data_IF_716160103651
#
_entry.id   IF_716160103651
#
_cell.length_a   1.000
_cell.length_b   1.000
_cell.length_c   1.000
_cell.angle_alpha   90.00
_cell.angle_beta   90.00
_cell.angle_gamma   90.00
#
_symmetry.space_group_name_H-M   'P 1'
#
loop_
_entity.id
_entity.type
_entity.pdbx_description
1 polymer ?
#
# COMPACT_ATOMS: atom_id res chain seq x y z
N UNK A 1 2.78 -12.72 -0.88
CA UNK A 1 3.97 -13.06 -0.42
C UNK A 1 4.90 -12.90 0.81
N UNK A 2 4.15 -11.57 1.61
CA UNK A 2 4.64 -11.28 3.20
C UNK A 2 5.08 -12.58 3.80
N UNK A 3 3.33 -13.32 3.70
CA UNK A 3 3.16 -14.20 4.41
C UNK A 3 3.96 -15.31 4.50
N UNK A 4 4.80 -15.95 2.89
CA UNK A 4 5.49 -16.60 2.82
C UNK A 4 7.29 -16.07 3.69
N UNK A 5 7.38 -14.66 3.50
CA UNK A 5 8.92 -14.78 3.91
C UNK A 5 8.53 -14.85 5.60
N UNK A 6 7.44 -14.34 5.91
CA UNK A 6 7.02 -14.52 7.66
C UNK A 6 7.32 -16.03 7.44
N UNK A 7 6.78 -17.02 6.65
CA UNK A 7 7.11 -18.57 7.23
C UNK A 7 8.80 -18.92 6.97
N UNK A 8 9.29 -18.67 5.91
CA UNK A 8 10.98 -18.70 6.10
C UNK A 8 11.50 -18.02 6.81
N UNK A 9 11.23 -17.22 7.67
CA UNK A 9 11.86 -16.67 8.90
C UNK A 9 11.84 -17.21 10.02
N UNK A 10 11.03 -18.60 10.40
CA UNK A 10 10.82 -19.64 11.32
C UNK A 10 12.04 -19.47 11.46
N UNK A 11 12.44 -19.97 12.82
CA UNK A 11 13.65 -20.28 13.02
C UNK A 11 14.80 -19.85 12.67
N UNK A 12 15.08 -18.56 12.15
CA UNK A 12 16.36 -18.10 11.64
C UNK A 12 16.76 -17.04 12.10
N UNK A 13 17.91 -16.51 12.04
CA UNK A 13 18.30 -15.23 12.70
C UNK A 13 18.58 -14.15 10.92
N UNK A 14 18.58 -14.65 10.11
CA UNK A 14 18.68 -14.38 8.48
C UNK A 14 18.51 -13.18 8.77
N UNK A 15 16.93 -12.46 9.05
CA UNK A 15 16.15 -11.72 8.66
C UNK A 15 16.68 -10.59 9.61
N UNK A 16 17.30 -10.92 10.78
CA UNK A 16 17.23 -9.67 11.55
C UNK A 16 17.92 -8.63 11.66
N UNK A 17 18.76 -8.32 10.51
CA UNK A 17 19.51 -7.52 9.61
C UNK A 17 18.64 -6.29 8.83
N UNK A 18 17.21 -6.77 8.38
CA UNK A 18 16.25 -6.08 7.66
C UNK A 18 16.15 -4.92 8.26
N UNK A 19 16.45 -3.54 7.88
CA UNK A 19 16.39 -2.48 8.27
C UNK A 19 14.25 -2.03 7.90
N UNK A 20 14.21 -2.20 6.47
CA UNK A 20 13.12 -2.13 5.93
C UNK A 20 12.66 -3.35 5.59
N UNK A 21 11.33 -3.06 4.92
CA UNK A 21 9.90 -4.31 4.00
C UNK A 21 9.40 -3.65 3.56
N UNK A 22 9.08 -3.60 2.46
CA UNK A 22 8.28 -3.06 1.61
C UNK A 22 7.25 -4.01 0.95
N UNK A 23 5.95 -3.73 0.95
CA UNK A 23 4.95 -4.56 0.12
C UNK A 23 3.86 -4.24 -0.20
N UNK A 24 3.12 -4.68 -1.04
CA UNK A 24 1.94 -4.17 -1.92
C UNK A 24 1.41 -4.79 -2.74
N UNK A 25 0.34 -4.64 -3.41
CA UNK A 25 -0.49 -5.30 -4.48
C UNK A 25 -1.34 -6.44 -4.14
N UNK A 26 -1.42 -6.74 -2.39
CA UNK A 26 -2.67 -7.13 -1.69
C UNK A 26 -2.58 -6.49 -0.15
N UNK A 27 -4.31 -6.63 0.63
CA UNK A 27 -4.39 -5.94 1.34
C UNK A 27 -3.62 -6.72 2.16
N UNK A 28 -3.45 -6.11 3.00
CA UNK A 28 -2.25 -5.92 4.11
C UNK A 28 -3.32 -6.26 5.54
N UNK A 29 -3.79 -7.63 6.00
CA UNK A 29 -4.64 -7.95 7.38
C UNK A 29 -4.15 -7.78 8.41
N UNK A 30 -5.03 -7.10 9.34
CA UNK A 30 -4.57 -7.27 10.65
C UNK A 30 -3.94 -8.84 10.89
N UNK A 31 -3.99 -9.72 10.76
CA UNK A 31 -3.36 -10.96 11.49
C UNK A 31 -2.19 -10.77 10.65
N UNK A 32 -2.24 -10.78 9.52
CA UNK A 32 -1.19 -10.65 8.38
C UNK A 32 0.07 -10.01 9.04
N UNK A 33 -0.34 -8.64 9.58
CA UNK A 33 1.03 -7.70 10.44
C UNK A 33 1.02 -8.09 11.75
N UNK A 34 0.18 -8.28 12.20
CA UNK A 34 0.51 -8.79 14.00
C UNK A 34 1.85 -10.28 14.04
N UNK A 35 1.17 -10.84 12.90
CA UNK A 35 2.33 -12.16 12.23
C UNK A 35 4.17 -11.35 11.97
N UNK A 36 3.87 -10.57 10.86
CA UNK A 36 4.61 -9.75 11.26
C UNK A 36 5.65 -8.83 12.03
N UNK A 37 4.38 -8.91 12.89
CA UNK A 37 5.12 -7.93 14.42
C UNK A 37 5.73 -8.53 15.30
N UNK A 38 5.09 -9.65 15.41
CA UNK A 38 5.87 -10.94 16.34
C UNK A 38 7.25 -11.42 16.00
N UNK A 39 7.66 -11.13 14.77
CA UNK A 39 8.88 -11.41 14.16
C UNK A 39 9.62 -10.79 13.73
N UNK A 40 9.46 -9.41 13.29
CA UNK A 40 10.10 -8.76 13.09
C UNK A 40 10.01 -7.46 13.38
N UNK A 41 11.51 -6.46 13.83
CA UNK A 41 11.08 -5.50 14.84
C UNK A 41 11.95 -3.80 13.68
N UNK A 42 11.05 -4.31 12.26
CA UNK A 42 11.67 -3.69 11.45
C UNK A 42 10.61 -2.68 10.79
N UNK A 43 10.97 -1.61 10.22
CA UNK A 43 9.78 -0.89 9.50
C UNK A 43 9.07 -1.56 8.54
N UNK A 44 7.79 -1.50 8.59
CA UNK A 44 6.95 -1.95 7.47
C UNK A 44 6.63 -0.96 6.71
N UNK A 45 6.80 -1.05 5.01
CA UNK A 45 5.76 0.17 4.24
C UNK A 45 4.94 -0.96 3.30
N UNK A 46 3.63 -0.27 3.33
CA UNK A 46 2.53 -0.74 2.67
C UNK A 46 2.21 -0.01 1.63
N UNK A 47 2.09 -0.48 0.28
CA UNK A 47 2.19 0.56 -0.63
C UNK A 47 0.82 -0.17 -1.66
N UNK A 48 0.03 0.92 -2.29
CA UNK A 48 -1.04 1.02 -2.90
C UNK A 48 -1.29 1.31 -4.10
N UNK A 49 -1.34 0.98 -5.20
CA UNK A 49 -1.48 1.77 -6.39
C UNK A 49 -2.14 0.35 -7.75
N UNK A 50 -2.60 0.80 -8.74
CA UNK A 50 -3.25 -0.06 -9.59
C UNK A 50 -1.78 0.26 -10.67
N UNK A 51 -1.58 -0.77 -11.33
CA UNK A 51 -0.74 -1.01 -12.74
C UNK A 51 -0.53 0.08 -13.81
N UNK A 52 -1.75 0.75 -13.92
CA UNK A 52 -2.20 2.04 -14.68
C UNK A 52 -1.66 3.22 -14.13
N UNK A 53 -0.93 3.52 -12.80
CA UNK A 53 -1.03 4.18 -12.19
C UNK A 53 0.87 3.42 -11.58
N UNK A 54 1.62 3.41 -12.34
CA UNK A 54 2.87 2.74 -12.20
C UNK A 54 3.42 1.96 -10.82
N UNK A 55 2.44 1.19 -10.73
CA UNK A 55 2.20 0.48 -9.30
C UNK A 55 2.28 1.28 -7.92
N UNK A 56 2.37 2.53 -7.84
CA UNK A 56 2.41 3.01 -6.14
C UNK A 56 1.91 4.40 -6.25
N UNK A 57 0.53 4.69 -5.94
CA UNK A 57 0.01 5.98 -5.78
C UNK A 57 0.22 6.25 -4.26
N UNK A 58 0.32 5.34 -3.66
CA UNK A 58 -0.01 5.74 -1.87
C UNK A 58 0.82 4.89 -1.03
N UNK A 59 0.97 5.20 0.41
CA UNK A 59 1.69 4.42 1.41
C UNK A 59 1.91 4.84 2.57
N UNK A 60 1.65 3.69 3.64
CA UNK A 60 1.53 3.20 4.89
C UNK A 60 2.68 3.32 5.08
N UNK A 61 3.34 3.90 6.54
CA UNK A 61 4.61 3.75 7.23
C UNK A 61 4.26 2.92 8.24
N UNK A 62 4.71 1.94 8.52
CA UNK A 62 4.98 1.46 9.96
C UNK A 62 5.88 1.28 10.90
N UNK A 63 6.19 1.67 11.96
CA UNK A 63 7.16 1.62 12.76
C UNK A 63 6.70 1.26 13.71
N UNK A 64 8.04 1.02 14.77
CA UNK A 64 7.80 -0.40 16.22
C UNK A 64 6.28 -0.12 16.94
N UNK A 65 6.26 1.56 16.98
CA UNK A 65 4.93 1.55 17.60
C UNK A 65 3.59 2.22 16.98
N UNK A 66 3.87 1.49 15.89
CA UNK A 66 2.73 1.91 14.88
C UNK A 66 0.92 1.56 15.38
N UNK A 67 0.33 2.28 15.77
CA UNK A 67 -1.13 2.06 16.65
C UNK A 67 -1.42 1.53 15.61
N UNK A 68 -2.88 0.39 15.79
CA UNK A 68 -3.57 -0.16 14.98
C UNK A 68 -3.89 -0.15 13.54
N UNK A 69 -4.02 -0.80 12.57
CA UNK A 69 -4.03 -1.36 11.47
C UNK A 69 -5.51 -0.84 11.60
N UNK A 70 -5.48 0.34 10.96
CA UNK A 70 -7.13 0.56 9.86
C UNK A 70 -6.55 0.11 8.52
N UNK A 71 -7.29 -0.34 7.90
CA UNK A 71 -7.49 -0.92 6.27
C UNK A 71 -7.01 0.58 5.55
N UNK A 72 -5.93 1.01 5.47
CA UNK A 72 -5.60 2.67 5.21
C UNK A 72 -4.79 2.61 3.79
N UNK A 73 -4.85 2.60 3.33
CA UNK A 73 -3.98 3.05 1.73
C UNK A 73 -2.90 4.09 2.06
N UNK A 74 -2.87 5.05 3.09
CA UNK A 74 -1.83 5.76 3.33
C UNK A 74 -2.07 7.17 2.96
N UNK A 75 -1.13 7.85 2.51
CA UNK A 75 -1.12 9.36 1.69
C UNK A 75 -0.27 9.18 0.57
N UNK A 76 -0.79 10.10 -0.54
CA UNK A 76 -0.24 10.09 -1.36
C UNK A 76 0.94 10.28 -1.16
N UNK A 77 1.75 9.49 -2.73
CA UNK A 77 3.57 9.62 -2.87
C UNK A 77 3.77 11.12 -3.44
N UNK A 78 4.95 11.46 -2.93
CA UNK A 78 5.55 12.89 -3.92
C UNK A 78 5.03 12.77 -5.36
N UNK A 79 4.32 13.65 -6.00
CA UNK A 79 3.81 14.30 -7.26
C UNK A 79 2.43 13.46 -7.28
N UNK A 80 2.01 12.80 -6.67
CA UNK A 80 0.67 12.14 -6.63
C UNK A 80 -0.63 13.05 -6.27
N UNK A 81 -1.36 12.87 -6.71
CA UNK A 81 -2.74 13.89 -5.53
C UNK A 81 -3.71 12.43 -6.24
N UNK A 82 -5.00 12.26 -5.13
CA UNK A 82 -5.84 11.53 -4.88
C UNK A 82 -6.87 12.38 -4.02
N UNK A 83 -7.78 12.00 -5.02
CA UNK A 83 -9.37 12.28 -4.69
C UNK A 83 -10.52 11.27 -4.32
N UNK A 84 -11.34 11.59 -3.77
CA UNK A 84 -12.19 11.04 -3.19
C UNK A 84 -13.96 11.34 -3.85
N UNK A 85 -14.44 10.96 -5.25
CA UNK A 85 -15.08 11.79 -6.20
C UNK A 85 -16.59 11.23 -5.79
N UNK A 86 -17.57 11.88 -6.04
CA UNK A 86 -19.05 11.48 -6.18
C UNK A 86 -19.69 11.09 -7.89
N UNK A 87 -20.47 10.28 -8.10
CA UNK A 87 -20.98 10.19 -9.36
C UNK A 87 -20.98 11.38 -10.49
N UNK A 88 -20.85 12.62 -9.64
CA UNK A 88 -20.62 13.84 -10.47
C UNK A 88 -19.00 14.35 -10.61
N UNK A 89 -18.49 13.77 -10.10
CA UNK A 89 -16.82 14.07 -10.24
C UNK A 89 -16.43 15.46 -9.17
N UNK A 90 -17.28 15.30 -8.15
CA UNK A 90 -17.21 16.42 -7.27
C UNK A 90 -16.37 15.48 -6.06
N UNK A 91 -15.28 16.49 -4.97
CA UNK A 91 -15.09 16.48 -4.06
C UNK A 91 -15.99 15.75 -3.15
N UNK A 92 -16.08 14.75 -2.16
CA UNK A 92 -16.58 14.36 -1.23
C UNK A 92 -15.99 15.02 -0.04
N UNK A 93 -17.21 15.21 1.47
CA UNK A 93 -16.53 15.81 2.44
C UNK A 93 -16.08 14.64 2.89
N UNK A 94 -15.31 15.05 4.06
CA UNK A 94 -14.52 13.95 5.51
C UNK A 94 -15.34 13.11 5.59
N UNK A 95 -14.90 12.00 5.39
CA UNK A 95 -15.96 10.42 6.28
C UNK A 95 -17.16 10.38 5.30
N UNK A 96 -17.17 10.50 4.14
CA UNK A 96 -18.37 10.20 2.88
C UNK A 96 -17.27 9.33 2.06
N UNK A 97 -17.96 7.98 1.61
CA UNK A 97 -17.68 7.45 0.75
C UNK A 97 -17.40 7.92 -0.86
N UNK A 98 -16.61 7.67 -1.79
CA UNK A 98 -16.66 7.60 -3.07
C UNK A 98 -15.76 6.84 -3.89
N UNK A 99 -15.34 7.36 -5.49
CA UNK A 99 -14.58 6.58 -6.38
C UNK A 99 -12.92 7.00 -6.01
N UNK A 100 -11.90 6.25 -5.85
CA UNK A 100 -11.13 6.95 -5.51
C UNK A 100 -10.02 7.75 -7.29
N UNK A 101 -9.70 8.20 -7.52
CA UNK A 101 -9.60 8.89 -8.49
C UNK A 101 -7.69 9.24 -8.04
N UNK A 102 -6.52 8.80 -9.10
CA UNK A 102 -5.43 9.36 -8.91
C UNK A 102 -4.59 10.19 -9.85
N UNK A 103 -4.40 10.97 -9.69
CA UNK A 103 -3.85 11.94 -10.61
C UNK A 103 -2.45 12.36 -10.61
N UNK A 104 -1.43 12.54 -11.72
CA UNK A 104 0.03 13.38 -11.44
C UNK A 104 0.25 12.45 -12.17
N UNK A 105 2.10 12.63 -12.03
CA UNK A 105 3.54 11.86 -12.97
C UNK A 105 3.42 10.59 -13.31
N UNK A 106 2.65 9.81 -12.28
CA UNK A 106 2.90 8.35 -12.19
C UNK A 106 1.60 7.33 -13.45
N UNK A 107 0.70 8.58 -14.03
CA UNK A 107 -0.41 7.90 -14.60
C UNK A 107 0.30 7.51 -15.78
N UNK A 108 0.11 5.81 -16.65
CA UNK A 108 0.48 5.47 -17.68
C UNK A 108 -0.30 5.91 -18.64
N UNK A 109 0.59 5.85 -19.74
CA UNK A 109 0.24 6.44 -20.88
C UNK A 109 -1.44 5.66 -21.63
N UNK A 110 -1.86 4.40 -20.94
CA UNK A 110 -2.73 3.55 -21.19
C UNK A 110 -2.35 2.19 -21.37
N UNK A 111 -3.34 1.30 -21.96
CA UNK A 111 -2.96 0.23 -22.65
C UNK A 111 -2.77 0.25 -24.30
N UNK A 112 -2.40 -0.42 -24.59
CA UNK A 112 -1.77 -0.91 -25.90
C UNK A 112 -2.95 -1.82 -26.69
N UNK A 113 -3.75 -1.38 -27.03
CA UNK A 113 -4.98 -2.28 -28.17
C UNK A 113 -4.38 -2.49 -29.49
N UNK A 114 -4.41 -3.60 -29.54
CA UNK A 114 -4.04 -4.08 -30.75
C UNK A 114 -5.13 -3.64 -31.60
N UNK A 115 -4.49 -3.18 -33.41
CA UNK A 115 -5.15 -2.63 -34.08
C UNK A 115 -6.30 -3.93 -34.19
N UNK A 116 -7.76 -3.17 -34.84
CA UNK A 116 -9.05 -4.19 -35.22
C UNK A 116 -8.58 -4.08 -36.46
#
# INVERSE_FOLDING_TARGET
MLDVLLEMARGTTKLDGLGHVWCGGEVLTPELFERFRSRLTTTLYHGYGPAEATIGVSHVIYRDNAERIATSIGRPNPSTQLYVLDDDLRPVPVGVGGELYAAGFLLGRGYVTPPV
#
